data_IF_886020452326
#
_entry.id   IF_886020452326
#
_cell.length_a   1.000
_cell.length_b   1.000
_cell.length_c   1.000
_cell.angle_alpha   90.00
_cell.angle_beta   90.00
_cell.angle_gamma   90.00
#
_symmetry.space_group_name_H-M   'P 1'
#
loop_
_entity.id
_entity.type
_entity.pdbx_description
1 polymer ?
#
# COMPACT_ATOMS: atom_id res chain seq x y z
N UNK A 1 35.59 -23.74 19.10
CA UNK A 1 34.63 -23.52 17.57
C UNK A 1 33.16 -23.35 18.96
N UNK A 2 33.09 -21.97 19.07
CA UNK A 2 31.55 -21.55 20.12
C UNK A 2 30.48 -21.81 19.26
N UNK A 3 29.58 -23.29 19.97
CA UNK A 3 28.75 -23.30 19.65
C UNK A 3 27.57 -22.39 19.87
N UNK A 4 27.41 -21.58 18.71
CA UNK A 4 25.93 -20.95 19.36
C UNK A 4 25.10 -21.92 19.80
N UNK A 5 24.32 -21.31 20.92
CA UNK A 5 23.08 -21.55 21.39
C UNK A 5 21.80 -21.68 20.26
N UNK A 6 20.64 -22.22 20.23
CA UNK A 6 19.65 -22.16 19.43
C UNK A 6 18.97 -21.25 19.72
N UNK A 7 18.61 -20.40 21.48
CA UNK A 7 18.60 -19.03 21.63
C UNK A 7 19.80 -17.59 21.43
N UNK A 8 20.48 -17.84 20.71
CA UNK A 8 21.19 -16.98 20.23
C UNK A 8 21.37 -16.63 18.47
N UNK A 9 20.85 -17.74 17.99
CA UNK A 9 20.51 -17.92 16.52
C UNK A 9 19.03 -17.28 16.54
N UNK A 10 18.40 -17.75 17.87
CA UNK A 10 16.96 -16.85 17.29
C UNK A 10 16.77 -15.15 17.85
N UNK A 11 17.42 -14.69 18.30
CA UNK A 11 17.80 -14.17 18.63
C UNK A 11 17.95 -12.93 17.24
N UNK A 12 19.39 -13.35 16.63
CA UNK A 12 20.01 -12.79 15.45
C UNK A 12 18.89 -12.96 14.00
N UNK A 13 17.91 -13.58 14.16
CA UNK A 13 16.98 -13.95 13.24
C UNK A 13 15.75 -12.62 13.37
N UNK A 14 15.70 -12.48 14.70
CA UNK A 14 14.58 -11.90 15.12
C UNK A 14 14.93 -10.39 15.20
N UNK A 15 16.24 -9.95 15.01
CA UNK A 15 16.77 -8.59 14.78
C UNK A 15 16.58 -8.47 13.59
N UNK A 16 17.11 -9.67 12.49
CA UNK A 16 16.53 -9.47 11.17
C UNK A 16 15.58 -9.57 10.62
N UNK A 17 14.45 -10.11 11.40
CA UNK A 17 12.88 -9.60 10.88
C UNK A 17 12.71 -8.24 10.98
N UNK A 18 13.13 -7.72 12.61
CA UNK A 18 12.80 -6.52 13.37
C UNK A 18 13.52 -5.36 12.01
N UNK A 19 14.40 -5.77 11.02
CA UNK A 19 15.09 -4.49 10.37
C UNK A 19 14.19 -4.64 9.16
N UNK A 20 13.67 -5.54 8.63
CA UNK A 20 12.55 -5.85 7.43
C UNK A 20 11.90 -5.19 7.63
N UNK A 21 10.43 -5.67 8.98
CA UNK A 21 9.27 -4.78 9.62
C UNK A 21 9.98 -3.33 9.16
N UNK A 22 10.78 -2.73 9.85
CA UNK A 22 10.96 -1.09 9.60
C UNK A 22 11.04 -0.77 8.23
N UNK A 23 11.99 -1.75 7.20
CA UNK A 23 11.26 -1.03 6.32
C UNK A 23 10.49 -1.25 4.86
N UNK A 24 10.24 -2.33 5.24
CA UNK A 24 8.62 -2.74 4.97
C UNK A 24 7.72 -1.24 5.15
N UNK A 25 7.83 -0.98 6.57
CA UNK A 25 6.75 0.33 7.06
C UNK A 25 7.44 1.86 6.42
N UNK A 26 8.13 1.84 6.03
CA UNK A 26 8.87 3.22 5.32
C UNK A 26 8.29 2.95 4.13
N UNK A 27 8.66 2.06 3.28
CA UNK A 27 8.71 1.52 2.00
C UNK A 27 6.62 1.64 1.35
N UNK A 28 5.60 1.01 2.42
CA UNK A 28 4.48 1.65 3.06
C UNK A 28 4.06 2.88 3.00
N UNK A 29 4.82 3.66 3.61
CA UNK A 29 4.34 5.21 4.04
C UNK A 29 5.06 6.06 2.99
N UNK A 30 5.83 5.60 1.81
CA UNK A 30 6.34 6.15 0.73
C UNK A 30 5.09 6.11 -0.41
N UNK A 31 4.59 4.48 -0.07
CA UNK A 31 3.89 4.14 -1.14
C UNK A 31 2.59 4.85 -0.91
N UNK A 32 2.02 5.07 0.32
CA UNK A 32 1.35 6.03 1.12
C UNK A 32 0.89 7.50 -0.02
N UNK A 33 2.45 7.64 0.40
CA UNK A 33 2.78 9.18 -0.15
C UNK A 33 2.07 9.72 -1.82
N UNK A 34 2.76 8.64 -2.27
CA UNK A 34 2.46 8.23 -4.00
C UNK A 34 0.97 8.51 -4.13
N UNK A 35 0.44 7.32 -3.44
CA UNK A 35 -1.34 7.13 -3.97
C UNK A 35 -1.93 8.71 -3.13
N UNK A 36 -1.84 8.91 -2.23
CA UNK A 36 -2.27 10.71 -1.85
C UNK A 36 -2.04 11.32 -2.91
N UNK A 37 -0.86 12.00 -3.43
CA UNK A 37 -0.27 12.94 -4.62
C UNK A 37 -1.74 11.99 -5.95
N UNK A 38 -1.65 11.07 -6.16
CA UNK A 38 -2.67 10.17 -7.22
C UNK A 38 -3.78 10.53 -6.93
N UNK A 39 -4.22 10.58 -5.59
CA UNK A 39 -5.96 10.80 -4.95
C UNK A 39 -6.20 12.23 -5.27
N UNK A 40 -5.41 13.30 -4.67
CA UNK A 40 -5.75 14.69 -5.29
C UNK A 40 -5.98 14.75 -6.96
N UNK A 41 -4.81 14.57 -7.95
CA UNK A 41 -4.55 14.42 -9.28
C UNK A 41 -6.14 14.41 -9.70
N UNK A 42 -6.71 12.70 -9.52
CA UNK A 42 -7.64 12.48 -9.69
C UNK A 42 -8.90 13.23 -9.07
N UNK A 43 -8.64 13.70 -7.73
CA UNK A 43 -10.70 14.32 -7.33
C UNK A 43 -9.75 16.12 -8.52
N UNK A 44 -8.54 16.61 -8.33
CA UNK A 44 -8.83 17.69 -8.96
C UNK A 44 -9.25 17.51 -10.62
N UNK A 45 -8.95 16.11 -11.10
CA UNK A 45 -9.39 16.18 -12.95
C UNK A 45 -10.78 15.38 -12.66
N UNK A 46 -12.09 15.37 -11.49
CA UNK A 46 -12.78 14.63 -11.66
C UNK A 46 -12.53 13.02 -12.21
N UNK A 47 -11.91 12.34 -12.07
CA UNK A 47 -11.51 10.88 -12.17
C UNK A 47 -11.95 10.03 -11.01
N UNK A 48 -12.36 8.88 -11.62
CA UNK A 48 -13.18 8.22 -10.70
C UNK A 48 -12.01 7.43 -9.26
N UNK A 49 -12.22 7.43 -7.99
CA UNK A 49 -11.26 6.80 -6.84
C UNK A 49 -10.75 5.22 -7.71
N UNK A 50 -11.65 4.48 -7.65
CA UNK A 50 -11.28 3.04 -8.15
C UNK A 50 -10.92 3.29 -10.15
N UNK A 51 -9.87 2.00 -10.03
CA UNK A 51 -10.04 1.91 -11.79
C UNK A 51 -9.60 0.14 -11.61
N UNK A 52 -10.93 -0.76 -12.07
CA UNK A 52 -10.44 -2.33 -12.04
C UNK A 52 -9.82 -2.68 -12.74
N UNK A 53 -9.48 -1.99 -14.06
CA UNK A 53 -8.44 -2.41 -15.03
C UNK A 53 -7.09 -1.42 -14.39
N UNK A 54 -6.81 -1.39 -13.58
CA UNK A 54 -5.11 -0.98 -12.99
C UNK A 54 -5.07 -2.04 -11.63
N UNK A 55 -5.80 -2.31 -11.23
CA UNK A 55 -6.61 -3.10 -10.07
C UNK A 55 -5.31 -4.55 -10.35
N UNK A 56 -6.63 -4.95 -11.63
CA UNK A 56 -6.37 -6.18 -11.85
C UNK A 56 -4.43 -6.42 -12.94
N UNK A 57 -4.36 -5.00 -13.40
CA UNK A 57 -2.68 -5.13 -14.07
C UNK A 57 -1.69 -5.67 -12.15
N UNK A 58 -2.44 -4.58 -11.30
CA UNK A 58 -1.21 -4.49 -10.20
C UNK A 58 -1.07 -5.60 -9.58
N UNK A 59 -2.88 -6.37 -9.72
CA UNK A 59 -2.60 -8.42 -9.04
C UNK A 59 -1.59 -9.07 -9.65
N UNK A 60 -2.14 -9.02 -11.02
CA UNK A 60 -1.20 -9.80 -12.02
C UNK A 60 0.46 -9.67 -11.57
N UNK A 61 1.04 -8.56 -11.56
CA UNK A 61 1.93 -8.05 -11.54
C UNK A 61 2.66 -8.37 -10.47
N UNK A 62 1.78 -8.43 -9.53
CA UNK A 62 2.50 -8.82 -7.91
C UNK A 62 2.15 -10.21 -7.59
N UNK A 63 1.31 -10.78 -8.42
CA UNK A 63 1.57 -12.91 -8.49
C UNK A 63 2.67 -13.10 -8.79
N UNK A 64 2.96 -13.02 -10.22
CA UNK A 64 4.71 -12.96 -10.41
C UNK A 64 5.78 -12.42 -9.37
N UNK A 65 5.91 -11.03 -9.38
CA UNK A 65 6.79 -11.12 -8.43
C UNK A 65 7.06 -12.05 -7.24
N UNK A 66 6.44 -12.05 -6.54
CA UNK A 66 5.55 -12.90 -6.02
C UNK A 66 6.22 -14.40 -6.01
N UNK A 67 5.76 -14.53 -6.97
CA UNK A 67 6.37 -16.17 -7.47
C UNK A 67 7.95 -16.19 -7.33
N UNK A 68 8.37 -15.33 -8.34
CA UNK A 68 9.81 -15.13 -8.62
C UNK A 68 10.66 -14.69 -7.16
N UNK A 69 10.32 -14.35 -6.32
CA UNK A 69 10.61 -14.22 -5.09
C UNK A 69 10.21 -15.66 -3.79
N UNK A 70 9.80 -15.99 -4.59
CA UNK A 70 9.31 -17.87 -3.57
C UNK A 70 8.09 -17.28 -2.78
N UNK A 71 7.29 -16.36 -2.79
CA UNK A 71 6.43 -16.10 -1.42
C UNK A 71 5.07 -16.32 -2.40
N UNK A 72 4.51 -16.78 -1.36
CA UNK A 72 3.12 -17.17 -1.75
C UNK A 72 2.21 -16.35 -2.92
N UNK A 73 1.83 -16.42 -4.19
CA UNK A 73 1.36 -15.58 -4.57
C UNK A 73 0.22 -15.08 -4.25
N UNK A 74 -0.85 -16.11 -3.50
CA UNK A 74 -2.36 -16.12 -2.27
C UNK A 74 -2.26 -15.37 -1.58
N UNK A 75 -1.04 -14.89 -0.86
CA UNK A 75 -0.42 -14.44 0.26
C UNK A 75 -0.04 -13.12 -0.11
N UNK A 76 0.12 -12.64 -1.35
CA UNK A 76 1.15 -11.28 -2.05
C UNK A 76 -0.50 -10.60 -2.37
N UNK A 77 -1.17 -11.41 -3.13
CA UNK A 77 -2.36 -11.25 -3.78
C UNK A 77 -3.46 -10.32 -2.39
N UNK A 78 -3.24 -11.01 -1.09
CA UNK A 78 -4.32 -10.96 0.06
C UNK A 78 -3.79 -9.67 0.53
N UNK A 79 -2.45 -9.46 0.69
CA UNK A 79 -2.04 -8.37 1.25
C UNK A 79 -2.15 -6.90 0.37
N UNK A 80 -1.85 -7.15 -0.83
CA UNK A 80 -2.19 -6.01 -2.06
C UNK A 80 -3.30 -5.34 -1.69
N UNK A 81 -4.02 -6.59 -1.88
CA UNK A 81 -6.23 -6.23 -1.84
C UNK A 81 -6.48 -5.17 -0.39
N UNK A 82 -5.74 -5.50 0.65
CA UNK A 82 -6.03 -4.77 2.09
C UNK A 82 -5.48 -3.52 1.34
N UNK A 83 -3.71 -3.27 0.82
CA UNK A 83 -3.79 -1.91 0.79
C UNK A 83 -4.44 -1.30 0.05
N UNK A 84 -4.57 -1.82 -1.23
CA UNK A 84 -5.78 -0.91 -2.32
C UNK A 84 -7.15 -0.36 -1.74
N UNK A 85 -7.38 -1.53 -1.01
CA UNK A 85 -8.55 -0.94 -0.11
C UNK A 85 -8.76 0.40 0.63
N UNK A 86 -7.37 0.67 1.64
CA UNK A 86 -7.55 1.24 2.00
C UNK A 86 -6.87 2.48 1.29
N UNK A 87 -6.11 2.90 -0.01
CA UNK A 87 -5.95 3.28 -0.76
C UNK A 87 -7.34 3.98 -1.14
N UNK A 88 -7.96 3.13 -2.11
CA UNK A 88 -9.08 3.65 -2.28
C UNK A 88 -10.44 4.37 -1.41
N UNK A 89 -10.51 4.12 -0.21
CA UNK A 89 -10.95 4.85 0.81
C UNK A 89 -10.78 6.47 1.48
N UNK A 90 -9.29 6.32 1.28
CA UNK A 90 -8.70 7.65 1.10
C UNK A 90 -8.92 8.52 0.14
N UNK A 91 -9.06 8.30 -1.40
CA UNK A 91 -9.14 8.99 -2.67
C UNK A 91 -10.67 9.46 -2.36
N UNK A 92 -11.45 8.33 -1.74
CA UNK A 92 -13.22 8.79 -2.10
C UNK A 92 -13.09 9.77 -0.88
N UNK A 93 -12.38 10.04 0.38
CA UNK A 93 -12.50 10.79 1.40
C UNK A 93 -12.20 12.51 0.86
N UNK A 94 -11.16 12.24 -0.37
CA UNK A 94 -10.48 13.39 -0.60
C UNK A 94 -11.60 14.12 -1.97
N UNK A 95 -12.10 13.01 -2.59
CA UNK A 95 -13.21 13.27 -3.25
C UNK A 95 -14.44 14.25 -2.56
N UNK A 96 -15.01 13.44 -1.82
CA UNK A 96 -16.23 13.97 -0.69
C UNK A 96 -16.06 15.39 -0.13
N UNK A 97 -14.20 16.01 0.67
CA UNK A 97 -14.07 17.13 0.98
C UNK A 97 -14.28 17.88 -0.06
N UNK A 98 -13.76 17.85 -1.39
CA UNK A 98 -14.03 18.49 -2.45
C UNK A 98 -15.33 19.26 -2.96
N UNK A 99 -16.12 17.78 -2.60
CA UNK A 99 -17.30 18.46 -3.49
C UNK A 99 -17.96 19.32 -2.45
N UNK A 100 -17.87 19.02 -1.24
CA UNK A 100 -18.40 19.69 0.11
C UNK A 100 -17.95 21.24 0.41
N UNK A 101 -16.86 21.30 -0.21
CA UNK A 101 -15.84 22.35 -0.31
C UNK A 101 -16.27 23.56 -1.40
N UNK A 102 -17.28 23.06 -2.46
CA UNK A 102 -17.48 23.67 -3.81
C UNK A 102 -18.47 24.67 -3.50
N UNK A 103 -19.62 24.16 -2.76
CA UNK A 103 -21.01 24.59 -2.03
C UNK A 103 -20.99 26.10 -1.16
N UNK A 104 -19.91 25.73 -0.85
CA UNK A 104 -19.43 27.11 0.02
C UNK A 104 -18.93 28.63 -0.36
N UNK A 105 -19.35 28.81 -1.81
CA UNK A 105 -18.31 29.47 -2.95
C UNK A 105 -19.69 30.19 -3.57
N UNK A 106 -20.48 29.97 -3.74
CA UNK A 106 -21.53 30.20 -4.93
C UNK A 106 -22.86 31.39 -3.97
N UNK A 107 -22.56 31.96 -2.96
CA UNK A 107 -23.54 32.64 -2.27
C UNK A 107 -23.04 33.64 -1.69
N UNK A 108 -22.64 34.55 -2.98
CA UNK A 108 -22.31 36.27 -2.80
C UNK A 108 -23.09 37.21 -3.95
#
# INVERSE_FOLDING_TARGET
MTDITPQAQLQDLRASIDNIDAALVHMLAERFRCTKAVGVLKATHGLPPADPNREATQIARLRQLADDAHLDPDFAEKFLNFIIREVIRHHEMLAAERNGGSDRTTSA
#
